data_IF_310157918958
#
_entry.id   IF_310157918958
#
_cell.length_a   1.000
_cell.length_b   1.000
_cell.length_c   1.000
_cell.angle_alpha   90.00
_cell.angle_beta   90.00
_cell.angle_gamma   90.00
#
_symmetry.space_group_name_H-M   'P 1'
#
loop_
_entity.id
_entity.type
_entity.pdbx_description
1 polymer ?
#
# COMPACT_ATOMS: atom_id res chain seq x y z
N UNK A 1 -48.90 2.90 -35.49
CA UNK A 1 -47.27 3.57 -35.80
C UNK A 1 -46.50 3.11 -34.48
N UNK A 2 -45.49 2.77 -34.25
CA UNK A 2 -44.26 2.33 -33.36
C UNK A 2 -44.41 3.36 -32.34
N UNK A 3 -44.25 3.59 -31.37
CA UNK A 3 -43.12 4.45 -30.48
C UNK A 3 -42.87 3.79 -28.42
N UNK A 4 -41.78 3.14 -28.97
CA UNK A 4 -41.42 2.00 -27.90
C UNK A 4 -40.72 3.56 -27.22
N UNK A 5 -40.48 4.16 -25.74
CA UNK A 5 -40.14 4.68 -25.34
C UNK A 5 -39.47 3.53 -23.56
N UNK A 6 -38.98 3.00 -23.70
CA UNK A 6 -38.38 1.92 -22.32
C UNK A 6 -37.81 3.17 -22.25
N UNK A 7 -37.60 4.03 -21.23
CA UNK A 7 -36.59 4.62 -20.22
C UNK A 7 -36.14 3.58 -18.89
N UNK A 8 -35.56 2.58 -19.33
CA UNK A 8 -34.84 1.72 -18.33
C UNK A 8 -33.36 2.59 -18.23
N UNK A 9 -33.83 3.82 -17.00
CA UNK A 9 -32.43 4.15 -16.64
C UNK A 9 -31.97 3.28 -15.37
N UNK A 10 -31.20 1.81 -16.20
CA UNK A 10 -30.13 1.29 -15.51
C UNK A 10 -29.87 2.08 -13.66
N UNK A 11 -30.55 1.60 -12.67
CA UNK A 11 -29.94 1.85 -11.89
C UNK A 11 -28.56 1.26 -11.86
N UNK A 12 -27.41 1.78 -12.36
CA UNK A 12 -25.85 1.47 -11.70
C UNK A 12 -25.97 1.18 -10.48
N UNK A 13 -26.76 0.21 -10.00
CA UNK A 13 -26.09 -0.13 -8.20
C UNK A 13 -24.88 -0.71 -8.66
N UNK A 14 -23.89 0.27 -8.60
CA UNK A 14 -22.40 0.23 -7.97
C UNK A 14 -22.59 -0.28 -6.85
N UNK A 15 -21.65 -2.21 -6.69
CA UNK A 15 -21.85 -2.50 -5.71
C UNK A 15 -21.36 -1.54 -4.13
N UNK A 16 -22.42 -1.50 -3.42
CA UNK A 16 -21.51 -0.47 -2.00
C UNK A 16 -20.74 -1.46 -1.58
N UNK A 17 -19.35 -0.58 -1.71
CA UNK A 17 -18.00 -0.71 -0.89
C UNK A 17 -18.22 -1.63 0.19
N UNK A 18 -18.88 -2.60 0.20
CA UNK A 18 -18.90 -3.43 1.30
C UNK A 18 -16.91 -3.16 1.48
N UNK A 19 -16.22 -2.82 1.93
CA UNK A 19 -14.71 -2.77 2.97
C UNK A 19 -14.34 -1.89 4.11
N UNK A 20 -14.87 -1.83 5.06
CA UNK A 20 -14.78 -1.97 6.19
C UNK A 20 -14.09 -3.58 6.59
N UNK A 21 -13.31 -3.87 6.46
CA UNK A 21 -12.92 -5.44 6.95
C UNK A 21 -11.73 -5.83 6.25
N UNK A 22 -11.19 -5.35 5.28
CA UNK A 22 -9.70 -5.63 4.67
C UNK A 22 -8.90 -4.65 4.35
N UNK A 23 -8.27 -3.96 5.07
CA UNK A 23 -7.18 -2.91 4.45
C UNK A 23 -6.59 -2.77 3.28
N UNK A 24 -5.84 -4.24 2.59
CA UNK A 24 -5.21 -4.64 2.09
C UNK A 24 -5.80 -4.37 0.48
N UNK A 25 -4.86 -3.37 -0.38
CA UNK A 25 -5.62 -2.97 -1.62
C UNK A 25 -4.70 -4.00 -2.68
N UNK A 26 -4.83 -3.80 -3.71
CA UNK A 26 -4.25 -4.58 -5.08
C UNK A 26 -3.37 -3.33 -5.83
N UNK A 27 -2.19 -2.64 -5.30
CA UNK A 27 -1.62 -1.34 -5.91
C UNK A 27 -1.48 -1.88 -7.84
N UNK A 28 -1.56 -2.93 -8.34
CA UNK A 28 -1.47 -3.04 -9.54
C UNK A 28 -2.70 -2.74 -10.25
N UNK A 29 -4.43 -2.71 -9.70
CA UNK A 29 -5.18 -2.56 -9.98
C UNK A 29 -5.51 -1.04 -9.66
N UNK A 30 -5.51 -0.93 -8.62
CA UNK A 30 -5.63 0.46 -7.65
C UNK A 30 -5.49 1.98 -8.40
N UNK A 31 -7.15 2.07 -8.47
CA UNK A 31 -6.95 3.35 -9.17
C UNK A 31 -7.73 4.64 -8.33
N UNK A 32 -7.33 5.69 -9.16
CA UNK A 32 -7.51 7.17 -8.05
C UNK A 32 -8.95 7.45 -7.44
N UNK A 33 -9.96 6.52 -8.02
CA UNK A 33 -11.42 7.00 -7.35
C UNK A 33 -11.31 6.51 -6.45
N UNK A 34 -10.93 5.61 -5.78
CA UNK A 34 -10.83 4.56 -4.80
C UNK A 34 -10.06 5.25 -4.01
N UNK A 35 -8.57 5.93 -4.28
CA UNK A 35 -8.10 6.16 -3.09
C UNK A 35 -8.57 7.13 -2.66
N UNK A 36 -9.54 8.29 -3.26
CA UNK A 36 -10.72 9.55 -2.73
C UNK A 36 -11.24 9.13 -2.02
N UNK A 37 -12.08 7.43 -2.30
CA UNK A 37 -13.32 7.61 -1.47
C UNK A 37 -13.07 7.04 -0.03
N UNK A 38 -11.60 6.30 -0.05
CA UNK A 38 -11.48 6.02 1.15
C UNK A 38 -11.75 6.98 2.61
N UNK A 39 -12.57 6.45 3.48
CA UNK A 39 -12.80 7.27 4.53
C UNK A 39 -11.54 8.27 5.11
N UNK A 40 -11.67 9.63 5.28
CA UNK A 40 -10.79 9.89 6.04
C UNK A 40 -10.85 9.65 7.40
N UNK A 41 -9.73 9.54 8.43
CA UNK A 41 -10.03 9.23 10.00
C UNK A 41 -10.85 10.43 10.67
N UNK A 42 -11.27 10.10 11.67
CA UNK A 42 -11.79 11.56 12.38
C UNK A 42 -10.27 12.25 13.11
N UNK A 43 -10.37 13.18 12.54
CA UNK A 43 -9.14 14.08 12.85
C UNK A 43 -8.54 14.48 11.07
N UNK A 44 -8.93 14.24 10.03
CA UNK A 44 -8.11 14.48 8.89
C UNK A 44 -7.49 13.91 8.08
N UNK A 45 -6.98 12.97 8.99
CA UNK A 45 -5.65 11.95 7.88
C UNK A 45 -6.48 11.24 7.01
N UNK A 46 -5.26 11.67 5.96
CA UNK A 46 -5.06 10.80 4.45
C UNK A 46 -4.77 9.42 4.30
N UNK A 47 -5.43 8.26 3.59
CA UNK A 47 -5.34 7.01 4.06
C UNK A 47 -3.76 6.52 3.73
N UNK A 48 -3.19 6.47 5.03
CA UNK A 48 -2.00 5.92 5.30
C UNK A 48 -2.06 4.77 5.01
N UNK A 49 -2.76 3.94 5.74
CA UNK A 49 -2.16 1.97 5.50
C UNK A 49 -2.24 1.90 3.58
N UNK A 50 -3.26 2.24 2.57
CA UNK A 50 -3.36 2.20 1.59
C UNK A 50 -2.05 2.95 1.17
N UNK A 51 -1.56 4.13 1.28
CA UNK A 51 -0.42 4.79 1.10
C UNK A 51 1.10 4.11 1.21
N UNK A 52 1.47 3.25 2.42
CA UNK A 52 2.39 2.75 2.56
C UNK A 52 2.39 1.13 1.79
N UNK A 53 1.35 0.68 1.19
CA UNK A 53 1.24 -0.46 0.55
C UNK A 53 1.64 0.34 -1.42
N UNK A 54 1.21 1.38 -1.51
CA UNK A 54 1.28 1.71 -2.47
C UNK A 54 2.90 2.44 -2.74
N UNK A 55 3.35 3.08 -2.08
CA UNK A 55 5.18 3.26 -1.72
C UNK A 55 5.71 2.44 -1.95
N UNK A 56 5.47 1.38 -1.21
CA UNK A 56 6.33 0.02 -1.11
C UNK A 56 6.23 -0.51 -2.81
N UNK A 57 5.34 -0.61 -3.27
CA UNK A 57 4.78 -1.29 -4.38
C UNK A 57 6.03 -0.57 -6.05
N UNK A 58 5.69 1.10 -5.84
CA UNK A 58 6.08 1.81 -6.67
C UNK A 58 7.73 1.59 -6.18
N UNK A 59 8.11 1.89 -4.66
CA UNK A 59 9.62 1.90 -4.62
C UNK A 59 9.97 0.32 -5.09
N UNK A 60 9.92 -0.27 -5.29
CA UNK A 60 10.00 -1.53 -5.56
C UNK A 60 10.46 -1.91 -7.05
N UNK A 61 9.07 -1.02 -7.87
CA UNK A 61 9.67 -1.13 -9.31
C UNK A 61 10.49 -0.09 -9.46
N UNK A 62 11.08 0.97 -9.04
CA UNK A 62 11.94 1.72 -9.10
C UNK A 62 12.69 1.84 -8.88
N UNK A 63 13.22 -0.01 -7.72
CA UNK A 63 14.50 -0.20 -7.13
C UNK A 63 15.19 0.48 -6.39
N UNK A 64 14.16 0.96 -6.00
CA UNK A 64 14.19 2.29 -4.27
C UNK A 64 13.63 1.39 -2.92
N UNK A 65 15.19 0.74 -2.40
CA UNK A 65 14.73 -0.34 -1.30
C UNK A 65 14.28 0.69 0.62
N UNK A 66 14.39 1.89 0.47
CA UNK A 66 14.39 2.37 1.30
C UNK A 66 13.10 3.34 1.50
N UNK A 67 12.00 2.85 2.34
CA UNK A 67 11.11 3.33 3.30
C UNK A 67 11.46 4.88 4.20
N UNK A 68 10.70 5.96 3.11
CA UNK A 68 10.81 7.20 3.96
C UNK A 68 9.70 7.60 4.58
N UNK A 69 9.60 7.73 6.42
CA UNK A 69 8.26 8.03 6.81
C UNK A 69 8.01 9.68 6.68
N UNK A 70 9.14 10.48 6.57
CA UNK A 70 9.29 11.74 6.25
C UNK A 70 8.40 12.29 4.96
N UNK A 71 8.44 11.61 3.60
CA UNK A 71 8.10 11.99 2.37
C UNK A 71 6.63 11.34 2.41
N UNK A 72 6.11 10.22 3.09
CA UNK A 72 5.14 9.46 2.99
C UNK A 72 3.47 10.55 3.06
N UNK A 73 3.62 12.05 3.99
CA UNK A 73 2.49 12.09 4.07
C UNK A 73 2.33 13.40 3.52
N UNK A 74 3.45 14.09 2.83
CA UNK A 74 3.76 15.00 1.70
C UNK A 74 3.03 14.46 0.38
N UNK A 75 3.57 12.93 0.07
CA UNK A 75 3.80 12.69 -1.24
C UNK A 75 2.22 12.02 -1.51
N UNK A 76 1.67 11.67 -0.34
CA UNK A 76 -0.15 11.25 -0.44
C UNK A 76 -0.76 12.38 -0.63
N UNK A 77 -0.18 13.62 0.48
CA UNK A 77 -1.41 14.48 -0.34
C UNK A 77 -1.47 15.14 -1.85
N UNK A 78 0.24 15.31 -2.29
CA UNK A 78 0.35 15.03 -3.70
C UNK A 78 -0.27 14.39 -4.47
N UNK A 79 -0.63 12.95 -4.39
CA UNK A 79 -1.09 12.02 -5.29
C UNK A 79 -2.43 11.76 -4.75
N UNK A 80 -3.28 12.18 -3.62
CA UNK A 80 -4.54 12.47 -3.45
C UNK A 80 -5.16 13.91 -4.28
N UNK A 81 -4.53 15.09 -4.37
CA UNK A 81 -4.56 15.90 -5.27
C UNK A 81 -4.98 16.08 -6.55
N UNK A 82 -3.86 15.01 -7.01
CA UNK A 82 -3.81 14.16 -8.31
C UNK A 82 -4.65 13.67 -8.67
N UNK A 83 -5.06 12.86 -7.56
CA UNK A 83 -6.52 11.70 -7.83
C UNK A 83 -7.94 12.37 -8.40
N UNK A 84 -8.03 13.78 -7.37
CA UNK A 84 -9.34 14.26 -7.48
C UNK A 84 -9.39 14.65 -9.16
N UNK A 85 -8.34 15.12 -9.84
CA UNK A 85 -8.56 15.63 -11.23
C UNK A 85 -8.42 14.66 -11.72
N UNK A 86 -8.17 13.14 -11.81
CA UNK A 86 -7.96 12.33 -12.66
C UNK A 86 -8.26 10.85 -11.87
N UNK A 87 -9.73 10.33 -11.98
CA UNK A 87 -10.30 9.29 -10.51
C UNK A 87 -9.84 7.80 -11.08
N UNK A 88 -10.05 7.79 -12.87
CA UNK A 88 -9.80 6.84 -13.42
C UNK A 88 -8.21 6.30 -13.63
N UNK A 89 -7.49 7.13 -13.37
CA UNK A 89 -5.73 6.90 -13.42
C UNK A 89 -5.44 5.74 -12.35
N UNK A 90 -4.50 5.10 -12.47
CA UNK A 90 -3.55 3.83 -11.71
C UNK A 90 -2.90 4.79 -10.48
N UNK A 91 -3.33 5.02 -9.14
CA UNK A 91 -2.94 5.20 -8.04
C UNK A 91 -1.14 5.44 -8.14
N UNK A 92 -0.65 3.91 -8.64
CA UNK A 92 0.97 3.88 -8.57
C UNK A 92 1.87 4.78 -9.79
N UNK A 93 0.81 5.33 -10.84
CA UNK A 93 0.98 5.99 -12.10
C UNK A 93 1.35 7.58 -11.66
N UNK A 94 0.29 8.05 -10.79
CA UNK A 94 0.41 9.32 -10.25
C UNK A 94 1.11 9.19 -8.97
N UNK A 95 1.39 8.14 -7.99
CA UNK A 95 2.64 8.35 -7.15
C UNK A 95 4.10 8.36 -7.46
N UNK A 96 4.06 7.66 -8.69
CA UNK A 96 5.12 7.83 -9.20
C UNK A 96 5.81 8.81 -9.55
N UNK A 97 4.73 9.64 -10.32
CA UNK A 97 5.04 11.17 -11.01
C UNK A 97 4.92 11.99 -9.55
N UNK A 98 4.91 11.93 -8.40
CA UNK A 98 4.67 12.30 -7.33
C UNK A 98 6.09 12.43 -6.64
N UNK A 99 6.33 10.87 -6.85
CA UNK A 99 7.86 10.30 -5.88
C UNK A 99 8.91 11.39 -6.64
N UNK A 100 8.66 11.96 -7.87
CA UNK A 100 10.29 12.78 -8.43
C UNK A 100 10.43 14.23 -8.11
N UNK A 101 9.31 14.69 -7.04
CA UNK A 101 9.58 15.82 -6.37
C UNK A 101 9.99 15.90 -4.97
N UNK A 102 10.07 14.67 -4.57
CA UNK A 102 10.81 14.43 -2.94
C UNK A 102 12.12 14.08 -3.39
N UNK A 103 13.10 14.25 -2.38
CA UNK A 103 14.44 13.95 -2.05
C UNK A 103 14.69 12.08 -1.75
N UNK A 104 15.55 11.20 -2.08
CA UNK A 104 15.50 10.17 -1.34
C UNK A 104 16.18 10.02 -0.22
N UNK A 105 15.42 9.80 1.25
CA UNK A 105 16.71 9.63 2.02
C UNK A 105 17.05 8.47 2.18
N UNK A 106 18.60 8.83 2.52
CA UNK A 106 19.22 7.57 2.15
C UNK A 106 19.87 7.20 3.76
N UNK A 107 19.29 8.02 5.18
CA UNK A 107 19.21 7.88 6.46
C UNK A 107 18.24 7.23 6.70
N UNK A 108 17.02 7.08 6.30
CA UNK A 108 16.38 5.53 7.03
C UNK A 108 16.73 4.09 7.33
N UNK A 109 16.64 4.04 8.59
CA UNK A 109 17.31 2.49 8.54
C UNK A 109 16.14 1.19 8.38
N UNK A 110 15.10 1.80 8.09
CA UNK A 110 13.75 0.84 7.59
C UNK A 110 14.40 0.72 5.98
N UNK A 111 15.07 -0.32 5.47
CA UNK A 111 15.09 -0.51 4.05
C UNK A 111 14.95 -1.67 3.64
N UNK A 112 14.38 -2.31 2.49
CA UNK A 112 13.67 -4.01 2.43
C UNK A 112 15.13 -4.78 2.27
N UNK A 113 16.06 -3.88 1.68
CA UNK A 113 17.56 -4.72 1.58
C UNK A 113 18.60 -4.96 2.62
N UNK A 114 17.93 -4.49 4.07
CA UNK A 114 19.20 -4.54 5.11
C UNK A 114 18.41 -4.77 6.22
N UNK A 115 16.82 -4.05 6.07
CA UNK A 115 16.35 -4.89 7.43
C UNK A 115 16.06 -5.98 8.38
N UNK A 116 17.02 -6.31 9.23
CA UNK A 116 16.53 -7.83 9.81
C UNK A 116 15.64 -7.94 10.37
N UNK A 117 14.97 -9.31 10.98
CA UNK A 117 14.24 -9.67 11.52
C UNK A 117 13.95 -9.25 13.21
N UNK A 118 15.74 -9.05 13.70
CA UNK A 118 15.97 -8.60 14.73
C UNK A 118 15.79 -7.02 15.41
N UNK A 119 15.86 -6.19 13.79
CA UNK A 119 15.56 -5.22 14.08
C UNK A 119 14.67 -4.50 14.46
N UNK A 120 13.23 -5.00 13.41
CA UNK A 120 11.94 -5.00 14.15
C UNK A 120 11.99 -5.38 15.39
N UNK A 121 11.90 -6.29 15.99
CA UNK A 121 11.90 -7.12 16.89
C UNK A 121 12.36 -6.41 18.44
N UNK A 122 13.23 -5.58 17.89
CA UNK A 122 13.90 -4.51 19.06
C UNK A 122 12.99 -3.63 18.96
N UNK A 123 12.32 -2.84 17.82
CA UNK A 123 11.20 -1.50 18.20
C UNK A 123 10.07 -2.15 17.22
N UNK A 124 9.16 -2.72 17.81
CA UNK A 124 8.06 -2.57 17.13
C UNK A 124 6.84 -1.95 16.20
N UNK A 125 6.79 -1.16 17.69
CA UNK A 125 5.88 0.23 17.28
C UNK A 125 6.53 0.95 16.23
N UNK A 126 7.52 1.28 16.11
CA UNK A 126 8.09 2.03 15.00
C UNK A 126 8.65 1.35 13.57
N UNK A 127 8.43 0.26 13.68
CA UNK A 127 8.55 -0.84 12.51
C UNK A 127 7.32 -1.34 11.98
N UNK A 128 6.18 -0.77 13.19
CA UNK A 128 4.82 -1.28 12.15
C UNK A 128 4.33 -0.94 10.84
N UNK A 129 4.56 0.46 10.53
CA UNK A 129 4.61 0.75 8.82
C UNK A 129 5.33 0.14 7.83
N UNK A 130 6.30 0.16 8.33
CA UNK A 130 7.84 -0.71 7.94
C UNK A 130 7.31 -2.24 6.98
N UNK A 131 6.31 -2.32 8.22
CA UNK A 131 5.66 -4.02 7.85
C UNK A 131 4.87 -3.97 6.47
N UNK A 132 3.94 -2.75 6.68
CA UNK A 132 2.89 -2.35 5.53
C UNK A 132 3.31 -2.26 4.12
N UNK A 133 4.83 -1.24 4.38
CA UNK A 133 5.43 -0.94 2.97
C UNK A 133 6.21 -2.31 2.53
N UNK A 134 6.40 -2.84 3.45
CA UNK A 134 7.58 -4.04 2.94
C UNK A 134 6.82 -5.12 1.97
N UNK A 135 5.24 -5.11 2.76
CA UNK A 135 4.44 -6.42 1.84
C UNK A 135 4.51 -5.75 0.37
N UNK A 136 3.70 -4.43 0.34
CA UNK A 136 3.83 -3.60 -1.05
C UNK A 136 5.18 -4.11 -1.47
N UNK A 137 6.15 -3.55 -1.46
CA UNK A 137 7.60 -3.51 -1.88
C UNK A 137 7.85 -5.09 -2.49
N UNK A 138 7.37 -6.42 -1.47
CA UNK A 138 7.24 -7.60 -2.13
C UNK A 138 6.36 -7.62 -3.04
N UNK A 139 5.65 -6.96 -3.18
CA UNK A 139 4.41 -7.50 -4.65
C UNK A 139 4.96 -7.13 -5.42
N UNK A 140 5.57 -5.96 -5.40
CA UNK A 140 5.91 -4.71 -6.67
C UNK A 140 7.14 -5.45 -7.42
N UNK A 141 7.99 -6.12 -6.18
CA UNK A 141 9.34 -7.06 -6.40
C UNK A 141 8.99 -8.10 -7.31
N UNK A 142 8.12 -9.37 -6.45
CA UNK A 142 7.62 -10.44 -7.27
C UNK A 142 6.72 -10.37 -8.25
N UNK A 143 5.88 -9.34 -8.33
CA UNK A 143 4.79 -9.29 -9.42
C UNK A 143 3.56 -10.36 -9.19
N UNK A 144 3.57 -10.81 -7.75
CA UNK A 144 2.62 -11.86 -6.98
C UNK A 144 1.69 -10.61 -6.17
N UNK A 145 0.51 -11.26 -6.16
CA UNK A 145 -0.79 -10.66 -5.18
C UNK A 145 -0.24 -10.99 -3.65
N UNK A 146 0.28 -12.09 -3.57
CA UNK A 146 0.54 -12.34 -2.32
C UNK A 146 1.17 -12.12 -1.00
N UNK A 147 0.48 -11.87 -0.27
CA UNK A 147 0.38 -10.92 0.71
C UNK A 147 0.64 -11.36 2.14
N UNK A 148 1.21 -10.86 2.88
CA UNK A 148 0.71 -11.04 4.97
C UNK A 148 -0.51 -9.83 5.10
N UNK A 149 -0.72 -9.03 4.63
CA UNK A 149 -2.25 -8.10 5.02
C UNK A 149 -2.93 -8.96 4.72
N UNK A 150 -3.00 -10.10 4.51
CA UNK A 150 -4.52 -10.46 3.99
C UNK A 150 -5.43 -10.95 5.24
N UNK A 151 -5.15 -10.82 6.63
CA UNK A 151 -6.06 -10.95 7.59
C UNK A 151 -4.63 -11.00 8.55
N UNK A 152 -5.62 -10.92 10.16
CA UNK A 152 -4.47 -10.67 11.46
C UNK A 152 -3.56 -11.86 11.46
N UNK A 153 -4.19 -13.31 11.29
CA UNK A 153 -3.31 -14.50 11.35
C UNK A 153 -1.93 -14.62 10.55
N UNK A 154 -2.26 -14.54 8.89
CA UNK A 154 -1.45 -14.16 8.52
C UNK A 154 -0.23 -13.28 8.72
N UNK A 155 -0.73 -12.03 8.95
CA UNK A 155 0.32 -10.98 10.02
C UNK A 155 1.53 -11.45 10.67
N UNK A 156 0.47 -12.55 11.84
CA UNK A 156 1.16 -12.45 13.10
C UNK A 156 1.92 -14.52 12.50
N UNK A 157 1.54 -15.13 11.81
CA UNK A 157 2.29 -16.02 11.14
C UNK A 157 3.43 -15.60 10.95
N UNK A 158 3.67 -14.24 10.22
CA UNK A 158 4.92 -13.67 9.74
C UNK A 158 6.07 -13.23 10.80
N UNK A 159 5.08 -12.68 11.77
CA UNK A 159 5.81 -11.99 12.58
C UNK A 159 6.98 -13.17 13.95
N UNK A 160 5.47 -13.96 13.92
CA UNK A 160 5.93 -14.74 14.62
C UNK A 160 7.37 -15.71 14.22
N UNK A 161 7.31 -15.86 12.47
CA UNK A 161 8.70 -16.57 12.09
C UNK A 161 9.77 -15.70 12.25
N UNK A 162 9.21 -14.49 11.68
CA UNK A 162 10.21 -13.30 11.57
C UNK A 162 11.25 -13.78 13.19
N UNK A 163 10.54 -13.78 14.53
CA UNK A 163 10.96 -13.79 15.60
C UNK A 163 11.89 -14.81 16.27
N UNK A 164 11.80 -15.68 15.53
CA UNK A 164 12.67 -17.06 15.10
C UNK A 164 13.78 -17.16 14.88
N UNK A 165 13.93 -16.09 13.57
CA UNK A 165 15.11 -16.05 12.46
C UNK A 165 15.90 -14.87 12.89
N UNK A 166 16.13 -13.91 13.76
CA UNK A 166 16.70 -12.84 14.41
C UNK A 166 17.52 -11.80 12.87
N UNK A 167 18.56 -13.29 12.24
CA UNK A 167 19.24 -12.29 11.25
C UNK A 167 18.77 -12.67 9.74
N UNK A 168 18.20 -13.52 9.79
CA UNK A 168 17.24 -13.21 8.01
C UNK A 168 16.60 -11.68 7.91
N UNK A 169 16.52 -11.73 6.59
CA UNK A 169 15.94 -10.39 6.14
C UNK A 169 14.57 -10.20 6.42
N UNK A 170 13.98 -9.61 6.82
CA UNK A 170 12.42 -9.54 6.79
C UNK A 170 12.00 -9.49 5.56
N UNK A 171 12.28 -8.90 4.50
CA UNK A 171 11.70 -9.28 3.15
C UNK A 171 11.99 -10.68 2.82
N UNK A 172 12.52 -11.43 3.25
CA UNK A 172 12.74 -13.41 2.58
C UNK A 172 12.03 -13.91 3.58
N UNK A 173 11.70 -13.71 4.62
CA UNK A 173 10.75 -14.47 5.74
C UNK A 173 9.08 -13.96 5.23
N UNK A 174 9.01 -12.43 4.71
CA UNK A 174 8.50 -12.05 4.53
C UNK A 174 7.42 -13.00 3.28
N UNK A 175 7.87 -13.26 1.96
CA UNK A 175 8.37 -13.72 0.36
C UNK A 175 7.79 -15.11 1.13
N UNK A 176 7.96 -15.85 1.88
CA UNK A 176 7.84 -17.09 2.41
C UNK A 176 6.25 -17.57 3.08
N UNK A 177 5.89 -15.83 3.87
CA UNK A 177 4.57 -16.13 4.60
C UNK A 177 3.88 -15.84 4.06
N UNK A 178 3.90 -14.61 3.07
CA UNK A 178 2.96 -14.26 1.99
C UNK A 178 2.07 -15.58 1.11
N UNK A 179 1.00 -15.12 1.38
CA UNK A 179 -0.11 -16.09 1.00
C UNK A 179 -1.01 -15.27 -0.19
#
# INVERSE_FOLDING_TARGET
MNKLLILCCLVLGLPVAVQAGNDKIDPAAYICAELITQPITEGGQAPVFEALQIDGYVSAKTGNPIADPETLAPLLGQAYAACQVHPTQKVTAVWQEARKTFPVDTASTWRADKTQCKDYTANPDDGSGFVIWLDGYNRGKSGKPASVLVNDDVLKAYLDACSKQPDALMLDVLAQSAK
#
